data_IF_815775258665
#
_entry.id   IF_815775258665
#
_cell.length_a   1.000
_cell.length_b   1.000
_cell.length_c   1.000
_cell.angle_alpha   90.00
_cell.angle_beta   90.00
_cell.angle_gamma   90.00
#
_symmetry.space_group_name_H-M   'P 1'
#
loop_
_entity.id
_entity.type
_entity.pdbx_description
1 polymer ?
#
# COMPACT_ATOMS: atom_id res chain seq x y z
N UNK A 1 28.67 30.57 26.19
CA UNK A 1 27.83 30.32 27.56
C UNK A 1 26.55 30.34 27.04
N UNK A 2 25.64 29.09 26.25
CA UNK A 2 25.17 28.43 25.49
C UNK A 2 23.89 29.01 25.96
N UNK A 3 22.91 29.64 25.24
CA UNK A 3 21.10 29.32 25.82
C UNK A 3 20.70 28.40 25.49
N UNK A 4 20.95 27.34 25.04
CA UNK A 4 19.70 25.60 25.32
C UNK A 4 18.88 26.70 23.54
N UNK A 5 19.19 25.58 22.46
CA UNK A 5 18.41 24.60 21.72
C UNK A 5 17.86 23.80 22.53
N UNK A 6 16.23 24.14 22.35
CA UNK A 6 14.68 23.55 22.44
C UNK A 6 14.80 22.34 21.72
N UNK A 7 15.74 21.32 21.72
CA UNK A 7 15.34 19.74 21.38
C UNK A 7 13.94 19.58 21.45
N UNK A 8 13.59 20.03 20.45
CA UNK A 8 12.15 19.47 19.68
C UNK A 8 11.38 18.11 20.43
N UNK A 9 11.03 17.51 21.09
CA UNK A 9 10.70 16.40 21.21
C UNK A 9 10.23 15.73 20.08
N UNK A 10 11.08 14.77 19.20
CA UNK A 10 10.64 13.93 18.08
C UNK A 10 9.28 13.63 18.18
N UNK A 11 8.42 14.15 17.85
CA UNK A 11 7.07 13.96 17.08
C UNK A 11 7.69 12.74 16.11
N UNK A 12 6.46 11.16 16.04
CA UNK A 12 6.29 10.88 15.20
C UNK A 12 6.88 9.33 15.68
N UNK A 13 6.71 8.56 17.04
CA UNK A 13 6.51 7.46 17.25
C UNK A 13 5.18 6.79 17.34
N UNK A 14 4.26 8.11 16.59
CA UNK A 14 2.63 7.45 16.60
C UNK A 14 2.83 6.70 14.90
N UNK A 15 3.54 6.85 14.22
CA UNK A 15 3.60 6.83 12.49
C UNK A 15 3.51 5.26 11.73
N UNK A 16 4.32 4.41 12.52
CA UNK A 16 4.29 3.42 12.45
C UNK A 16 2.77 2.23 12.79
N UNK A 17 2.05 2.65 12.98
CA UNK A 17 0.37 2.16 13.04
C UNK A 17 -0.19 3.02 12.90
N UNK A 18 -0.30 3.35 11.63
CA UNK A 18 -1.54 4.42 11.08
C UNK A 18 -2.19 3.61 9.90
N UNK A 19 -3.21 3.35 9.45
CA UNK A 19 -3.56 2.19 8.53
C UNK A 19 -3.69 0.65 8.68
N UNK A 20 -4.11 0.62 10.15
CA UNK A 20 -4.17 -0.64 10.43
C UNK A 20 -5.56 -1.58 9.50
N UNK A 21 -6.08 -1.10 9.06
CA UNK A 21 -6.97 -1.29 8.11
C UNK A 21 -6.39 -1.77 7.07
N UNK A 22 -5.82 -1.18 6.39
CA UNK A 22 -5.08 -1.52 4.87
C UNK A 22 -3.78 -2.38 5.13
N UNK A 23 -3.53 -2.67 6.24
CA UNK A 23 -2.70 -3.41 6.68
C UNK A 23 -3.07 -4.95 6.69
N UNK A 24 -4.44 -4.90 7.35
CA UNK A 24 -5.35 -6.24 7.18
C UNK A 24 -5.77 -6.46 6.67
N UNK A 25 -5.92 -5.80 5.32
CA UNK A 25 -6.39 -5.76 3.99
C UNK A 25 -5.16 -6.40 3.00
N UNK A 26 -3.98 -5.95 3.06
CA UNK A 26 -3.00 -6.05 2.43
C UNK A 26 -2.60 -7.36 2.09
N UNK A 27 -1.99 -8.22 3.29
CA UNK A 27 -1.81 -9.96 2.81
C UNK A 27 -3.35 -10.71 1.90
N UNK A 28 -4.67 -10.57 2.39
CA UNK A 28 -5.20 -10.75 0.94
C UNK A 28 -5.61 -10.36 -0.15
N UNK A 29 -5.09 -8.52 -0.48
CA UNK A 29 -5.07 -7.95 -1.28
C UNK A 29 -3.67 -8.26 -2.77
N UNK A 30 -2.69 -9.02 -1.86
CA UNK A 30 -1.67 -9.40 -2.35
C UNK A 30 -1.73 -10.52 -2.80
N UNK A 31 -2.08 -11.65 -2.22
CA UNK A 31 -2.68 -12.88 -2.74
C UNK A 31 -3.40 -12.89 -4.07
N UNK A 32 -4.57 -12.26 -4.25
CA UNK A 32 -5.01 -11.81 -5.59
C UNK A 32 -4.46 -11.52 -6.22
N UNK A 33 -3.55 -10.24 -6.60
CA UNK A 33 -2.81 -9.74 -7.44
C UNK A 33 -1.00 -10.20 -7.58
N UNK A 34 -0.83 -10.90 -6.93
CA UNK A 34 0.54 -11.42 -7.15
C UNK A 34 0.51 -12.14 -8.15
N UNK A 35 -0.33 -12.79 -9.20
CA UNK A 35 -0.04 -13.57 -10.04
C UNK A 35 0.09 -12.41 -11.72
N UNK A 36 -0.77 -11.53 -11.01
CA UNK A 36 -0.28 -10.25 -12.20
C UNK A 36 0.86 -9.42 -12.41
N UNK A 37 1.60 -9.73 -11.25
CA UNK A 37 3.59 -8.88 -11.52
C UNK A 37 3.92 -10.19 -11.86
N UNK A 38 4.15 -11.28 -12.09
CA UNK A 38 4.73 -11.84 -12.51
C UNK A 38 4.85 -11.93 -13.88
N UNK A 39 6.13 -12.20 -14.86
CA UNK A 39 6.88 -11.67 -15.71
C UNK A 39 6.52 -12.66 -16.85
N UNK A 40 5.99 -13.92 -16.28
CA UNK A 40 5.86 -15.18 -17.17
C UNK A 40 4.76 -15.62 -17.33
N UNK A 41 3.84 -14.81 -16.29
CA UNK A 41 2.43 -14.92 -16.42
C UNK A 41 1.60 -13.67 -16.96
N UNK A 42 2.19 -12.91 -17.15
CA UNK A 42 1.89 -11.79 -18.12
C UNK A 42 1.71 -11.69 -19.56
N UNK A 43 1.04 -11.04 -20.12
CA UNK A 43 0.74 -10.84 -21.47
C UNK A 43 1.51 -10.28 -22.32
N UNK A 44 2.15 -11.02 -23.52
CA UNK A 44 3.14 -10.99 -23.63
C UNK A 44 4.56 -10.14 -23.43
N UNK A 45 4.68 -10.48 -22.43
CA UNK A 45 6.07 -10.51 -21.25
C UNK A 45 5.92 -8.91 -20.65
N UNK A 46 4.53 -8.57 -20.79
CA UNK A 46 3.96 -7.52 -20.03
C UNK A 46 3.57 -7.64 -18.47
N UNK A 47 3.93 -7.22 -17.62
CA UNK A 47 2.73 -7.17 -15.99
C UNK A 47 1.90 -6.73 -16.52
N UNK A 48 0.78 -6.88 -16.00
CA UNK A 48 -0.55 -6.79 -16.31
C UNK A 48 -1.05 -5.36 -14.65
N UNK A 49 -0.46 -4.53 -14.85
CA UNK A 49 -0.04 -3.84 -13.61
C UNK A 49 -1.81 -3.20 -13.06
N UNK A 50 -2.32 -2.70 -14.38
CA UNK A 50 -3.60 -2.20 -14.69
C UNK A 50 -4.59 -3.43 -14.04
N UNK A 51 -4.77 -4.46 -14.52
CA UNK A 51 -5.69 -5.52 -13.91
C UNK A 51 -5.63 -5.71 -12.62
N UNK A 52 -4.12 -5.49 -12.26
CA UNK A 52 -4.35 -5.79 -10.15
C UNK A 52 -4.71 -4.38 -9.94
N UNK A 53 -4.63 -2.87 -10.01
CA UNK A 53 -5.42 -2.26 -9.56
C UNK A 53 -7.29 -2.10 -9.55
N UNK A 54 -7.70 -2.69 -10.83
CA UNK A 54 -9.18 -3.05 -11.57
C UNK A 54 -9.72 -4.21 -10.41
N UNK A 55 -9.03 -5.41 -10.01
CA UNK A 55 -8.69 -6.25 -9.33
C UNK A 55 -9.16 -5.86 -7.78
N UNK A 56 -8.41 -5.21 -7.21
CA UNK A 56 -8.81 -4.80 -5.56
C UNK A 56 -9.85 -4.00 -5.79
N UNK A 57 -9.76 -3.15 -6.75
CA UNK A 57 -11.11 -2.17 -6.69
C UNK A 57 -12.64 -2.80 -6.70
N UNK A 58 -12.60 -3.84 -7.46
CA UNK A 58 -13.62 -5.11 -7.63
C UNK A 58 -13.98 -5.36 -6.39
N UNK A 59 -12.62 -6.14 -5.89
CA UNK A 59 -13.00 -6.99 -4.54
C UNK A 59 -13.07 -6.30 -3.10
N UNK A 60 -13.00 -4.66 -2.83
CA UNK A 60 -12.58 -4.30 -1.72
C UNK A 60 -12.99 -2.48 -2.01
N UNK A 61 -14.35 -2.34 -2.66
CA UNK A 61 -15.63 -1.75 -3.50
C UNK A 61 -15.36 -0.24 -2.56
N UNK A 62 -15.16 -0.75 -0.91
CA UNK A 62 -15.28 0.57 0.09
C UNK A 62 -14.06 1.62 0.54
N UNK A 63 -12.88 1.09 -0.39
CA UNK A 63 -11.81 1.56 -0.72
C UNK A 63 -11.75 2.07 -1.48
N UNK A 64 -11.22 3.65 -1.22
CA UNK A 64 -11.11 4.98 -2.26
C UNK A 64 -9.78 4.41 -3.14
N UNK A 65 -10.07 5.21 -3.86
CA UNK A 65 -8.90 5.80 -5.20
C UNK A 65 -7.22 5.37 -4.42
N UNK A 66 -7.06 6.42 -3.77
CA UNK A 66 -5.66 6.56 -2.68
C UNK A 66 -5.47 5.26 -2.08
N UNK A 67 -6.35 4.85 -0.76
CA UNK A 67 -6.22 3.06 -0.91
C UNK A 67 -5.80 1.68 -1.50
N UNK A 68 -6.38 1.79 -2.75
CA UNK A 68 -6.27 0.77 -3.68
C UNK A 68 -4.80 1.12 -3.91
N UNK A 69 -4.47 2.30 -4.29
CA UNK A 69 -2.85 2.42 -4.25
C UNK A 69 -1.93 2.52 -3.95
N UNK A 70 -2.41 2.60 -2.54
CA UNK A 70 -1.69 2.14 -1.67
C UNK A 70 -1.11 0.42 -1.34
N UNK A 71 -2.07 -0.29 -1.99
CA UNK A 71 -2.04 -1.63 -1.37
C UNK A 71 -1.32 -2.36 -2.93
N UNK A 72 -1.60 -1.75 -4.23
CA UNK A 72 -0.72 -1.81 -5.44
C UNK A 72 0.48 -1.95 -5.76
#
# INVERSE_FOLDING_TARGET
>A
MSVEDVGQPAGHESERRYRLRLRSLFDAAFEMIEPFFDPDQGWAGQPLEHLAYRIVRENFPELSAEEVHLLV
#
